data_IF_584191256874
#
_entry.id   IF_584191256874
#
_cell.length_a   1.000
_cell.length_b   1.000
_cell.length_c   1.000
_cell.angle_alpha   90.00
_cell.angle_beta   90.00
_cell.angle_gamma   90.00
#
_symmetry.space_group_name_H-M   'P 1'
#
loop_
_entity.id
_entity.type
_entity.pdbx_description
1 polymer ?
#
# COMPACT_ATOMS: atom_id res chain seq x y z
N UNK A 1 18.02 1.54 -8.87
CA UNK A 1 16.70 0.29 -9.33
C UNK A 1 15.59 1.23 -10.10
N UNK A 2 14.89 0.48 -11.30
CA UNK A 2 13.81 0.87 -11.67
C UNK A 2 12.57 0.81 -11.09
N UNK A 3 11.85 2.20 -10.35
CA UNK A 3 10.55 2.24 -10.59
C UNK A 3 8.80 1.37 -10.75
N UNK A 4 8.73 0.58 -11.17
CA UNK A 4 7.52 0.14 -11.56
C UNK A 4 6.09 0.92 -11.65
N UNK A 5 5.66 1.43 -12.76
CA UNK A 5 4.55 1.69 -12.05
C UNK A 5 3.57 0.95 -12.79
N UNK A 6 2.75 0.84 -11.30
CA UNK A 6 1.66 -0.52 -11.40
C UNK A 6 -0.25 0.17 -10.51
N UNK A 7 -0.67 0.18 -11.13
CA UNK A 7 -2.24 0.59 -10.14
C UNK A 7 -2.45 0.45 -9.00
N UNK A 8 -2.60 0.56 -8.38
CA UNK A 8 -3.36 -0.08 -7.12
C UNK A 8 -4.63 -1.27 -7.20
N UNK A 9 -5.19 -1.11 -7.85
CA UNK A 9 -6.14 -2.39 -8.37
C UNK A 9 -5.39 -3.69 -8.64
N UNK A 10 -4.68 -3.53 -9.63
CA UNK A 10 -3.42 -4.67 -10.05
C UNK A 10 -2.62 -5.34 -8.73
N UNK A 11 -2.11 -4.28 -7.95
CA UNK A 11 -1.52 -5.19 -6.22
C UNK A 11 -2.07 -5.93 -5.71
N UNK A 12 -3.63 -5.19 -5.34
CA UNK A 12 -4.84 -5.91 -4.63
C UNK A 12 -4.90 -7.39 -5.37
N UNK A 13 -5.01 -7.02 -6.60
CA UNK A 13 -5.63 -8.42 -6.93
C UNK A 13 -4.75 -9.56 -7.40
N UNK A 14 -2.96 -9.27 -6.84
CA UNK A 14 -1.92 -9.94 -6.71
C UNK A 14 -1.51 -10.50 -4.79
N UNK A 15 -2.54 -9.67 -4.04
CA UNK A 15 -2.46 -10.39 -2.57
C UNK A 15 -2.56 -11.79 -2.42
N UNK A 16 -1.62 -12.37 -1.73
CA UNK A 16 -1.64 -13.87 -1.11
C UNK A 16 -2.35 -14.73 -2.06
N UNK A 17 -1.87 -14.81 -3.73
CA UNK A 17 -1.88 -15.50 -5.06
C UNK A 17 -0.35 -16.32 -5.13
N UNK A 18 -0.56 -17.89 -5.04
CA UNK A 18 0.22 -18.21 -5.29
C UNK A 18 0.60 -18.63 -7.00
N UNK A 19 -0.50 -18.08 -7.50
CA UNK A 19 -0.32 -18.23 -8.79
C UNK A 19 0.24 -16.63 -9.61
N UNK A 20 0.64 -15.69 -8.81
CA UNK A 20 1.39 -14.45 -9.38
C UNK A 20 2.84 -14.51 -9.71
N UNK A 21 3.06 -13.89 -10.61
CA UNK A 21 4.43 -13.54 -11.06
C UNK A 21 5.58 -12.97 -9.88
N UNK A 22 6.78 -13.31 -9.85
CA UNK A 22 7.52 -13.27 -8.84
C UNK A 22 7.27 -13.96 -7.26
N UNK A 23 6.63 -14.73 -7.60
CA UNK A 23 6.30 -15.32 -6.10
C UNK A 23 4.97 -14.68 -5.38
N UNK A 24 4.42 -13.49 -5.85
CA UNK A 24 3.08 -12.95 -5.62
C UNK A 24 3.17 -11.87 -4.19
N UNK A 25 2.43 -11.10 -3.67
CA UNK A 25 2.80 -10.24 -2.40
C UNK A 25 1.74 -10.97 -1.46
N UNK A 26 2.98 -11.26 -0.64
CA UNK A 26 2.49 -12.13 0.79
C UNK A 26 2.00 -11.37 1.66
N UNK A 27 0.67 -10.77 2.02
CA UNK A 27 0.39 -10.06 3.50
C UNK A 27 0.78 -11.08 4.61
N UNK A 28 1.29 -10.95 5.59
CA UNK A 28 1.58 -11.37 6.52
C UNK A 28 0.71 -11.46 7.57
N UNK A 29 0.48 -13.17 7.93
CA UNK A 29 -0.87 -13.26 8.83
C UNK A 29 -0.74 -11.88 10.36
N UNK A 30 0.73 -11.86 10.64
CA UNK A 30 0.68 -10.94 11.86
C UNK A 30 0.38 -9.31 10.73
N UNK A 31 -0.77 -8.52 10.95
CA UNK A 31 -1.07 -7.82 10.87
C UNK A 31 -1.83 -6.91 11.80
N UNK A 32 -1.21 -5.86 12.50
CA UNK A 32 -1.99 -5.56 13.63
C UNK A 32 -3.27 -4.81 12.96
N UNK A 33 -4.40 -4.91 13.89
CA UNK A 33 -5.91 -4.57 13.78
C UNK A 33 -5.66 -2.92 12.71
N UNK A 34 -6.30 -2.63 12.05
CA UNK A 34 -6.67 -1.11 11.44
C UNK A 34 -7.06 -0.43 12.59
N UNK A 35 -6.20 0.14 13.01
CA UNK A 35 -6.25 1.58 14.03
C UNK A 35 -6.43 2.75 13.67
N UNK A 36 -6.07 3.16 12.40
CA UNK A 36 -6.44 4.64 11.93
C UNK A 36 -7.82 5.49 12.50
N UNK A 37 -7.81 6.26 13.14
CA UNK A 37 -9.67 7.00 12.95
C UNK A 37 -9.92 7.99 11.49
N UNK A 38 -11.34 8.56 11.20
CA UNK A 38 -11.35 8.59 10.32
C UNK A 38 -10.54 9.73 9.64
N UNK A 39 -10.49 11.15 10.74
CA UNK A 39 -9.45 12.08 10.62
C UNK A 39 -7.80 12.26 9.94
N UNK A 40 -7.37 10.83 10.56
CA UNK A 40 -5.90 10.25 9.91
C UNK A 40 -6.17 10.34 8.73
N UNK A 41 -7.19 9.29 8.81
CA UNK A 41 -7.26 9.04 6.79
C UNK A 41 -7.34 10.41 6.07
N UNK A 42 -7.98 11.33 6.70
CA UNK A 42 -8.15 12.42 5.53
C UNK A 42 -7.32 13.26 5.50
N UNK A 43 -6.41 13.67 6.83
CA UNK A 43 -5.15 14.52 7.04
C UNK A 43 -4.09 13.76 6.00
N UNK A 44 -3.81 12.78 6.14
CA UNK A 44 -3.32 11.35 4.87
C UNK A 44 -3.56 12.41 3.42
N UNK A 45 -4.69 12.29 3.11
CA UNK A 45 -5.41 12.75 1.68
C UNK A 45 -4.93 14.41 1.51
N UNK A 46 -5.42 14.83 2.34
CA UNK A 46 -5.05 16.43 2.30
C UNK A 46 -3.64 16.56 2.37
N UNK A 47 -2.45 15.56 3.03
CA UNK A 47 -0.96 15.91 2.93
C UNK A 47 -0.85 15.33 1.26
N UNK A 48 -1.36 14.42 0.41
CA UNK A 48 -1.10 14.43 -0.76
C UNK A 48 -1.37 15.05 -1.68
N UNK A 49 -2.72 15.50 -1.53
CA UNK A 49 -3.07 17.16 -2.14
C UNK A 49 -2.22 18.22 -2.57
N UNK A 50 -1.40 18.22 -1.15
CA UNK A 50 -0.90 19.56 -1.00
C UNK A 50 0.88 19.32 -1.67
N UNK A 51 0.75 18.19 -2.50
CA UNK A 51 2.56 17.21 -2.55
C UNK A 51 3.40 17.63 -1.21
N UNK A 52 2.95 17.13 0.16
CA UNK A 52 3.87 16.81 1.18
C UNK A 52 4.44 15.88 0.76
N UNK A 53 5.79 15.69 1.73
CA UNK A 53 6.47 14.35 1.50
C UNK A 53 5.96 13.48 2.60
N UNK A 54 5.36 12.65 2.06
CA UNK A 54 5.05 11.57 2.80
C UNK A 54 6.16 10.38 2.69
N UNK A 55 6.08 9.46 3.33
CA UNK A 55 7.41 8.59 4.59
C UNK A 55 7.18 7.12 3.21
N UNK A 56 8.56 6.87 3.12
CA UNK A 56 8.50 5.57 2.20
C UNK A 56 7.42 4.79 2.62
N UNK A 57 6.71 4.10 1.95
CA UNK A 57 5.63 2.47 2.51
C UNK A 57 7.32 1.65 2.02
N UNK A 58 7.34 0.94 3.09
CA UNK A 58 8.20 -0.11 3.42
C UNK A 58 7.52 -1.59 2.85
N UNK A 59 8.37 -1.89 1.83
CA UNK A 59 7.98 -3.05 0.95
C UNK A 59 8.60 -3.99 1.48
#
# INVERSE_FOLDING_TARGET
MKNQTTTIRKITNQLNREDATDGGFWLPNIQRNFVWKEEQTERLFDSLMRDYPIGTLLV
#
